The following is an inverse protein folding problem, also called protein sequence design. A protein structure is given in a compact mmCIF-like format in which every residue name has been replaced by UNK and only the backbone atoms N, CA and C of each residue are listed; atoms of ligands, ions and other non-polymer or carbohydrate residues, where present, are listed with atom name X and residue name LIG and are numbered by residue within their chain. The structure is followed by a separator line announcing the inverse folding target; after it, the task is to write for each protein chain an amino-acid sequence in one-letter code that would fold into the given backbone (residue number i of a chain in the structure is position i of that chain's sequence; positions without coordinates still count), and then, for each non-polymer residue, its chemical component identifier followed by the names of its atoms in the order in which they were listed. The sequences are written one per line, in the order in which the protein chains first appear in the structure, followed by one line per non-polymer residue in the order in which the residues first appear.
data_IF_421369163278
#
_entry.id   IF_421369163278
#
_cell.length_a   1.000
_cell.length_b   1.000
_cell.length_c   1.000
_cell.angle_alpha   90.00
_cell.angle_beta   90.00
_cell.angle_gamma   90.00
#
_symmetry.space_group_name_H-M   'P 1'
#
loop_
_entity.id
_entity.type
_entity.pdbx_description
1 polymer ?
#
# COMPACT_ATOMS: atom_id res chain seq x y z
N UNK A 1 -1.48 7.93 -14.91
CA UNK A 1 -0.31 7.93 -13.56
C UNK A 1 0.85 7.38 -13.39
N UNK A 2 2.14 7.48 -13.32
CA UNK A 2 2.60 6.80 -13.17
C UNK A 2 3.43 6.48 -11.80
N UNK A 3 2.92 5.62 -11.40
CA UNK A 3 3.81 5.66 -9.73
C UNK A 3 4.89 5.03 -10.05
N UNK A 4 6.02 6.46 -8.60
CA UNK A 4 7.25 5.13 -8.75
C UNK A 4 7.01 4.34 -7.86
N UNK A 5 8.68 3.35 -8.07
CA UNK A 5 8.71 2.16 -7.16
C UNK A 5 8.09 2.08 -5.44
N UNK A 6 8.80 3.74 -4.94
CA UNK A 6 8.95 3.79 -3.75
C UNK A 6 7.54 4.36 -3.18
N UNK A 7 6.98 5.34 -3.65
CA UNK A 7 5.83 5.59 -3.55
C UNK A 7 4.86 4.36 -3.83
N UNK A 8 4.94 3.29 -4.44
CA UNK A 8 4.27 2.37 -4.20
C UNK A 8 4.43 1.12 -3.02
N UNK A 9 5.96 1.49 -2.38
CA UNK A 9 6.01 0.71 -1.01
C UNK A 9 6.19 1.49 -0.13
N UNK A 10 5.97 2.78 -0.19
CA UNK A 10 5.64 3.45 1.09
C UNK A 10 3.88 3.32 1.31
N UNK A 11 3.12 3.17 0.65
CA UNK A 11 1.64 2.93 0.43
C UNK A 11 1.51 1.66 1.12
N UNK A 12 2.32 0.42 0.24
CA UNK A 12 2.05 -0.66 0.52
C UNK A 12 2.75 -0.85 2.23
N UNK A 13 3.24 -0.30 2.86
CA UNK A 13 4.00 -0.49 4.09
C UNK A 13 3.08 0.21 5.12
N UNK A 14 2.12 1.16 4.77
CA UNK A 14 1.37 1.99 5.50
C UNK A 14 -0.35 0.75 5.91
N UNK A 15 -0.62 0.48 4.36
CA UNK A 15 -1.20 -0.93 4.39
C UNK A 15 -1.29 -1.84 5.53
N UNK A 16 -0.09 -2.37 5.62
CA UNK A 16 0.60 -3.80 6.75
C UNK A 16 0.14 -3.62 7.65
N UNK A 17 1.01 -2.29 8.00
CA UNK A 17 0.60 -1.36 9.44
C UNK A 17 -0.99 -1.46 9.75
N UNK A 18 -1.66 -0.86 8.61
CA UNK A 18 -3.14 -0.77 9.12
C UNK A 18 -3.67 -2.16 9.48
N UNK A 19 -3.45 -3.39 8.66
CA UNK A 19 -3.51 -4.68 8.69
C UNK A 19 -3.20 -5.38 10.16
N UNK A 20 -1.87 -5.14 10.70
CA UNK A 20 -1.49 -5.25 11.75
C UNK A 20 -2.01 -4.57 12.91
N UNK A 21 -2.77 -3.30 12.65
CA UNK A 21 -3.25 -2.65 13.82
C UNK A 21 -4.80 -2.89 14.15
N UNK A 22 -5.16 -3.53 13.37
CA UNK A 22 -6.49 -3.97 13.06
C UNK A 22 -6.53 -5.49 13.73
N UNK A 23 -5.81 -6.54 13.05
CA UNK A 23 -5.34 -7.39 13.68
C UNK A 23 -5.81 -7.43 15.37
N UNK A 24 -3.94 -6.27 15.68
CA UNK A 24 -4.42 -6.15 17.36
C UNK A 24 -5.64 -5.32 17.95
N UNK A 25 -6.00 -4.54 17.27
CA UNK A 25 -7.05 -4.27 17.73
C UNK A 25 -8.34 -4.69 18.07
N UNK A 26 -8.48 -5.63 16.97
CA UNK A 26 -9.59 -6.99 17.23
C UNK A 26 -9.08 -7.80 18.86
N UNK A 27 -8.34 -7.47 19.32
CA UNK A 27 -8.12 -8.29 20.62
C UNK A 27 -8.78 -7.00 21.36
N UNK A 28 -9.10 -5.89 21.25
CA UNK A 28 -9.72 -5.28 22.38
C UNK A 28 -11.11 -3.88 22.29
N UNK A 29 -11.75 -4.95 21.25
CA UNK A 29 -13.07 -4.40 21.45
C UNK A 29 -14.07 -5.42 22.35
N UNK A 30 -14.50 -5.16 23.77
CA UNK A 30 -15.22 -5.78 24.88
C UNK A 30 -15.98 -4.25 24.11
N UNK A 31 -17.28 -4.47 24.08
CA UNK A 31 -18.33 -3.76 24.41
C UNK A 31 -19.19 -2.82 23.53
N UNK A 32 -20.30 -2.33 23.57
CA UNK A 32 -21.44 -2.73 22.84
C UNK A 32 -21.52 -1.58 21.21
N UNK A 33 -20.08 -1.56 20.32
CA UNK A 33 -20.37 -0.92 18.74
C UNK A 33 -19.72 -1.92 18.66
N UNK A 34 -20.08 -1.87 17.52
CA UNK A 34 -19.78 -3.30 16.50
C UNK A 34 -19.27 -1.69 14.90
N UNK A 35 -17.76 -2.09 14.61
CA UNK A 35 -17.72 -1.11 13.68
C UNK A 35 -16.71 -1.92 13.46
N UNK A 36 -15.90 -2.08 11.98
CA UNK A 36 -14.96 -2.50 11.35
C UNK A 36 -14.72 -3.96 10.73
N UNK A 37 -16.00 -4.67 10.00
CA UNK A 37 -15.81 -6.03 8.95
C UNK A 37 -15.33 -5.27 7.86
N UNK A 38 -16.07 -4.07 7.41
CA UNK A 38 -15.52 -3.66 6.33
C UNK A 38 -14.18 -3.22 5.94
N UNK A 39 -13.40 -2.91 7.13
CA UNK A 39 -12.19 -2.27 6.79
C UNK A 39 -11.01 -3.19 6.53
N UNK A 40 -11.26 -4.75 7.17
CA UNK A 40 -10.02 -5.34 6.57
C UNK A 40 -10.20 -6.13 5.76
N UNK A 41 -11.60 -6.04 4.77
CA UNK A 41 -11.62 -6.75 3.35
C UNK A 41 -11.08 -5.70 1.94
N UNK A 42 -11.08 -4.31 3.10
CA UNK A 42 -10.46 -3.45 2.03
C UNK A 42 -9.24 -3.31 1.69
N UNK A 43 -8.81 -3.32 3.34
CA UNK A 43 -7.32 -3.61 3.43
C UNK A 43 -6.54 -4.39 2.81
N UNK A 44 -7.56 -5.57 2.68
CA UNK A 44 -6.47 -6.58 2.05
C UNK A 44 -6.33 -6.31 0.51
N UNK A 45 -8.22 -5.93 -0.06
CA UNK A 45 -7.84 -5.32 -1.36
C UNK A 45 -7.08 -4.80 -1.55
N UNK A 46 -6.67 -3.59 -0.81
CA UNK A 46 -5.46 -2.45 -1.42
C UNK A 46 -4.25 -2.81 -1.31
N UNK A 47 -3.72 -3.59 -0.20
CA UNK A 47 -2.22 -4.51 -0.20
C UNK A 47 -2.53 -5.69 -1.36
N UNK A 48 -3.20 -5.80 -2.10
CA UNK A 48 -3.09 -6.46 -3.36
C UNK A 48 -2.89 -5.83 -4.82
N UNK A 49 -3.65 -4.25 -4.67
CA UNK A 49 -3.54 -3.51 -5.59
C UNK A 49 -2.22 -2.71 -5.27
N UNK A 50 -1.91 -2.56 -4.41
CA UNK A 50 -0.63 -2.01 -4.35
C UNK A 50 0.98 -3.32 -5.10
N UNK A 51 0.52 -4.33 -4.28
CA UNK A 51 1.63 -4.90 -5.26
C UNK A 51 1.55 -5.82 -6.29
N UNK A 52 0.67 -5.85 -7.06
CA UNK A 52 0.27 -6.00 -8.07
C UNK A 52 0.47 -4.08 -9.17
N UNK A 53 0.70 -3.31 -8.43
CA UNK A 53 1.32 -1.89 -8.79
C UNK A 53 2.52 -2.02 -8.96
N UNK A 54 3.53 -2.36 -7.44
CA UNK A 54 4.58 -2.28 -7.32
C UNK A 54 5.06 -3.58 -8.15
N UNK A 55 5.14 -4.74 -8.72
CA UNK A 55 4.77 -6.06 -9.87
C UNK A 55 5.40 -5.04 -11.17
N UNK A 56 4.38 -4.48 -11.53
CA UNK A 56 4.08 -4.05 -12.77
C UNK A 56 5.12 -2.93 -12.92
N UNK A 57 5.69 -1.80 -12.00
CA UNK A 57 6.82 -1.16 -12.01
C UNK A 57 7.99 -1.70 -12.25
N UNK A 58 8.15 -2.74 -11.62
CA UNK A 58 9.47 -3.60 -11.30
C UNK A 58 9.59 -4.66 -12.76
N UNK A 59 8.81 -5.06 -13.70
CA UNK A 59 8.48 -5.70 -14.43
C UNK A 59 9.07 -4.83 -15.40
N UNK A 60 9.31 -3.86 -15.49
CA UNK A 60 9.88 -3.01 -16.28
C UNK A 60 9.16 -1.91 -17.15
N UNK A 61 7.71 -1.75 -16.99
CA UNK A 61 7.52 -0.43 -17.14
C UNK A 61 8.39 1.08 -17.11
N UNK A 62 9.46 1.18 -17.63
CA UNK A 62 10.47 1.86 -17.54
C UNK A 62 9.81 3.01 -18.27
N UNK A 63 8.74 3.64 -17.55
CA UNK A 63 8.53 4.92 -18.38
C UNK A 63 9.54 6.03 -18.43
N UNK A 64 9.64 7.02 -19.41
CA UNK A 64 10.67 7.72 -19.83
C UNK A 64 11.76 7.91 -18.48
N UNK A 65 13.06 7.47 -18.41
CA UNK A 65 13.95 7.68 -17.65
C UNK A 65 14.48 9.05 -17.96
N UNK A 66 13.83 9.97 -17.43
CA UNK A 66 14.31 11.15 -17.47
C UNK A 66 15.37 11.63 -16.86
N UNK A 67 16.44 11.31 -17.40
CA UNK A 67 17.74 11.59 -16.63
C UNK A 67 18.18 13.14 -16.74
N UNK A 68 17.99 13.64 -15.91
CA UNK A 68 18.39 15.18 -15.33
C UNK A 68 20.26 15.32 -15.50
N UNK A 69 20.42 15.72 -17.02
CA UNK A 69 21.85 16.11 -17.38
C UNK A 69 22.21 17.51 -16.67
N UNK A 70 23.04 17.59 -15.33
CA UNK A 70 22.89 19.04 -14.48
C UNK A 70 24.32 19.50 -15.60
N UNK A 71 24.40 20.16 -16.34
CA UNK A 71 25.62 20.83 -16.74
C UNK A 71 26.71 21.35 -15.61
N UNK A 72 27.91 20.98 -15.87
CA UNK A 72 29.04 21.39 -14.91
C UNK A 72 29.29 23.04 -15.49
#
# INVERSE_FOLDING_TARGET
MVFTEEQCKEHLQAWLAADLAVSKSQSYTIGNRVLTRANSQEIARNIKIWSERLAKVQRGYSGPRTFQIIPR
#
